data_IF_965080787149
#
_entry.id   IF_965080787149
#
_cell.length_a   1.000
_cell.length_b   1.000
_cell.length_c   1.000
_cell.angle_alpha   90.00
_cell.angle_beta   90.00
_cell.angle_gamma   90.00
#
_symmetry.space_group_name_H-M   'P 1'
#
loop_
_entity.id
_entity.type
_entity.pdbx_description
1 polymer ?
#
# COMPACT_ATOMS: atom_id res chain seq x y z
N UNK A 1 -24.22 -19.69 -0.52
CA UNK A 1 -23.44 -20.17 -0.67
C UNK A 1 -22.80 -20.10 -2.32
N UNK A 2 -23.90 -20.89 -2.94
CA UNK A 2 -23.70 -20.92 -4.71
C UNK A 2 -23.50 -19.79 -5.35
N UNK A 3 -23.97 -18.09 -4.72
CA UNK A 3 -23.42 -17.04 -5.39
C UNK A 3 -21.92 -16.54 -5.82
N UNK A 4 -21.23 -17.21 -4.80
CA UNK A 4 -19.70 -16.68 -4.89
C UNK A 4 -19.00 -17.72 -5.74
N UNK A 5 -19.49 -18.92 -6.01
CA UNK A 5 -18.93 -19.57 -6.90
C UNK A 5 -19.08 -19.45 -8.85
N UNK A 6 -20.38 -18.90 -8.88
CA UNK A 6 -20.83 -18.14 -10.04
C UNK A 6 -20.29 -16.73 -10.25
N UNK A 7 -19.91 -15.93 -9.35
CA UNK A 7 -18.47 -14.86 -9.59
C UNK A 7 -17.41 -15.17 -9.98
N UNK A 8 -16.86 -16.60 -9.63
CA UNK A 8 -15.35 -17.08 -9.90
C UNK A 8 -15.09 -17.78 -10.82
N UNK A 9 -16.61 -18.28 -11.61
CA UNK A 9 -16.54 -18.78 -13.07
C UNK A 9 -16.53 -17.41 -14.04
N UNK A 10 -17.28 -16.24 -13.97
CA UNK A 10 -17.38 -15.14 -14.77
C UNK A 10 -15.96 -14.35 -14.75
N UNK A 11 -15.46 -14.07 -13.64
CA UNK A 11 -14.02 -14.05 -13.70
C UNK A 11 -13.01 -14.67 -14.57
N UNK A 12 -13.24 -15.46 -15.00
CA UNK A 12 -12.32 -17.18 -15.94
C UNK A 12 -12.77 -16.36 -16.97
N UNK A 13 -13.41 -16.30 -17.81
CA UNK A 13 -13.99 -15.79 -19.03
C UNK A 13 -13.41 -14.31 -19.86
N UNK A 14 -13.62 -13.77 -18.45
CA UNK A 14 -13.34 -12.40 -19.00
C UNK A 14 -11.59 -12.04 -19.25
N UNK A 15 -11.04 -13.03 -19.12
CA UNK A 15 -9.69 -13.19 -19.29
C UNK A 15 -8.92 -13.30 -21.28
N UNK A 16 -9.98 -13.61 -21.88
CA UNK A 16 -9.94 -13.83 -23.47
C UNK A 16 -10.25 -12.49 -23.92
N UNK A 17 -10.71 -11.93 -23.71
CA UNK A 17 -11.45 -10.46 -24.06
C UNK A 17 -10.53 -9.38 -23.60
N UNK A 18 -9.62 -9.29 -22.45
CA UNK A 18 -8.55 -8.59 -22.78
C UNK A 18 -7.18 -8.23 -23.44
N UNK A 19 -6.61 -9.29 -24.31
CA UNK A 19 -5.72 -9.37 -25.27
C UNK A 19 -6.12 -8.49 -26.28
N UNK A 20 -7.23 -7.94 -26.33
CA UNK A 20 -7.49 -6.93 -28.03
C UNK A 20 -7.43 -5.30 -27.43
N UNK A 21 -8.03 -5.27 -26.32
CA UNK A 21 -8.17 -4.45 -25.41
C UNK A 21 -6.46 -3.27 -25.11
N UNK A 22 -6.01 -4.68 -24.62
CA UNK A 22 -4.76 -4.35 -23.95
C UNK A 22 -3.68 -3.78 -25.01
N UNK A 23 -3.82 -4.73 -26.09
CA UNK A 23 -2.77 -3.86 -27.38
C UNK A 23 -3.20 -2.25 -28.05
N UNK A 24 -4.58 -1.98 -27.62
CA UNK A 24 -4.78 -0.78 -27.91
C UNK A 24 -4.77 0.23 -27.14
N UNK A 25 -5.37 -0.52 -25.86
CA UNK A 25 -4.86 1.47 -24.78
C UNK A 25 -3.06 1.00 -24.46
N UNK A 26 -2.00 0.36 -25.12
CA UNK A 26 -0.97 -0.01 -24.84
C UNK A 26 -0.09 0.74 -25.86
N UNK A 27 -0.65 0.75 -27.31
CA UNK A 27 -0.34 1.69 -28.30
C UNK A 27 -0.88 3.21 -28.42
N UNK A 28 -2.05 3.62 -27.15
CA UNK A 28 -2.31 5.07 -26.84
C UNK A 28 -1.21 5.88 -25.54
N UNK A 29 -1.06 4.67 -24.45
CA UNK A 29 0.14 4.91 -24.21
C UNK A 29 1.72 5.18 -24.21
N UNK A 30 2.00 4.67 -25.19
CA UNK A 30 3.30 4.59 -26.01
C UNK A 30 3.50 6.14 -26.58
N UNK A 31 1.78 6.53 -27.28
CA UNK A 31 1.64 7.63 -28.18
C UNK A 31 1.60 8.81 -27.11
N UNK A 32 1.20 8.76 -25.88
CA UNK A 32 0.85 9.78 -24.99
C UNK A 32 2.07 9.88 -24.44
N UNK A 33 3.50 9.03 -23.94
CA UNK A 33 4.87 9.52 -23.47
C UNK A 33 5.29 9.96 -24.42
N UNK A 34 5.31 9.25 -25.81
CA UNK A 34 6.00 10.07 -26.91
C UNK A 34 5.34 11.58 -27.39
N UNK A 35 4.56 11.76 -27.12
CA UNK A 35 3.98 13.22 -26.57
C UNK A 35 4.77 14.15 -26.09
N UNK A 36 4.54 13.67 -24.39
CA UNK A 36 5.29 14.38 -22.96
C UNK A 36 6.51 14.46 -23.41
N UNK A 37 7.56 13.34 -23.82
CA UNK A 37 8.92 13.11 -23.75
C UNK A 37 9.06 14.66 -25.40
N UNK A 38 8.12 14.31 -26.50
CA UNK A 38 8.70 15.34 -27.32
C UNK A 38 8.29 16.70 -27.16
N UNK A 39 7.52 17.21 -26.17
CA UNK A 39 7.27 18.01 -25.35
C UNK A 39 8.34 19.10 -24.38
N UNK A 40 8.91 18.02 -23.80
CA UNK A 40 10.18 18.33 -23.35
C UNK A 40 11.40 18.62 -23.86
N UNK A 41 12.03 18.25 -25.02
CA UNK A 41 12.35 18.54 -26.20
C UNK A 41 12.55 19.93 -26.42
N UNK A 42 11.22 20.50 -26.55
CA UNK A 42 10.94 21.92 -26.96
C UNK A 42 11.41 23.02 -26.49
N UNK A 43 12.64 23.66 -27.05
CA UNK A 43 13.51 24.88 -26.29
C UNK A 43 12.49 26.15 -26.28
N UNK A 44 11.10 26.35 -26.46
CA UNK A 44 9.74 27.65 -26.22
C UNK A 44 8.94 27.11 -25.41
N UNK A 45 9.17 25.83 -24.91
CA UNK A 45 8.12 25.28 -24.07
C UNK A 45 8.29 26.00 -22.58
N UNK A 46 6.88 25.83 -22.00
CA UNK A 46 7.24 26.73 -20.50
C UNK A 46 7.07 25.98 -19.54
N UNK A 47 7.64 26.76 -18.21
CA UNK A 47 8.26 25.68 -17.39
C UNK A 47 6.88 24.76 -16.69
N UNK A 48 5.63 25.47 -16.68
CA UNK A 48 4.68 25.15 -16.39
C UNK A 48 3.95 23.94 -17.24
N UNK A 49 4.11 24.18 -18.67
CA UNK A 49 4.05 22.93 -20.12
C UNK A 49 5.31 21.50 -19.40
N UNK A 50 6.19 22.29 -18.84
CA UNK A 50 7.28 21.36 -18.84
C UNK A 50 6.64 20.10 -17.73
N UNK A 51 6.59 21.17 -16.35
CA UNK A 51 6.17 20.47 -15.14
C UNK A 51 4.54 19.71 -15.05
N UNK A 52 4.03 20.10 -16.15
CA UNK A 52 2.42 18.65 -16.69
C UNK A 52 3.22 17.91 -17.23
N UNK A 53 3.95 17.98 -18.12
CA UNK A 53 4.14 16.88 -18.91
C UNK A 53 5.05 16.12 -17.98
N UNK A 54 5.97 16.41 -17.24
CA UNK A 54 6.73 15.50 -15.89
C UNK A 54 5.45 14.68 -15.31
N UNK A 55 4.55 15.83 -14.59
CA UNK A 55 3.49 15.23 -13.77
C UNK A 55 2.86 13.54 -14.58
N UNK A 56 2.33 14.13 -15.62
CA UNK A 56 1.72 12.82 -16.55
C UNK A 56 2.73 12.14 -16.74
N UNK A 57 4.01 12.24 -16.84
CA UNK A 57 5.12 10.77 -17.23
C UNK A 57 5.50 10.19 -15.64
N UNK A 58 5.00 11.27 -14.56
CA UNK A 58 4.81 10.20 -13.30
C UNK A 58 3.70 9.11 -13.54
N UNK A 59 2.60 9.83 -13.62
CA UNK A 59 1.71 9.05 -13.73
C UNK A 59 1.66 8.05 -14.79
N UNK A 60 1.89 7.94 -15.52
CA UNK A 60 2.27 6.73 -16.80
C UNK A 60 2.97 5.75 -15.93
N UNK A 61 3.88 6.20 -15.44
CA UNK A 61 5.45 5.58 -15.12
C UNK A 61 4.60 4.17 -13.97
N UNK A 62 3.57 4.60 -12.89
CA UNK A 62 3.14 3.83 -11.91
C UNK A 62 1.62 3.07 -12.74
N UNK A 63 1.20 3.90 -13.41
CA UNK A 63 -0.27 2.79 -13.59
C UNK A 63 -0.13 1.93 -14.71
N UNK A 64 0.95 2.06 -15.81
CA UNK A 64 1.11 0.46 -16.41
C UNK A 64 2.20 -0.05 -16.48
N UNK A 65 2.12 -1.34 -17.28
CA UNK A 65 3.14 -2.27 -17.01
C UNK A 65 4.47 -2.10 -17.83
N UNK A 66 5.34 -3.29 -16.86
CA UNK A 66 6.99 -3.02 -17.22
C UNK A 66 6.90 -3.12 -19.14
N UNK A 67 6.49 -3.69 -19.52
CA UNK A 67 6.37 -4.61 -21.05
C UNK A 67 6.43 -2.93 -21.98
N UNK A 68 5.20 -2.29 -21.54
CA UNK A 68 4.94 -0.85 -22.07
C UNK A 68 5.76 0.24 -21.97
N UNK A 69 6.77 0.07 -20.78
CA UNK A 69 7.78 1.07 -20.57
C UNK A 69 9.16 0.42 -20.85
N UNK A 70 9.66 -0.95 -21.29
CA UNK A 70 10.84 -1.19 -21.45
C UNK A 70 10.58 -0.81 -23.08
N UNK A 71 9.78 -1.36 -23.75
CA UNK A 71 9.70 -0.79 -25.47
C UNK A 71 10.11 0.67 -25.31
N UNK A 72 9.37 1.38 -24.95
CA UNK A 72 9.13 3.35 -24.53
C UNK A 72 10.57 3.59 -23.89
N UNK A 73 11.37 3.38 -23.16
CA UNK A 73 12.69 3.88 -22.94
C UNK A 73 13.36 3.46 -23.99
N UNK A 74 13.64 1.84 -24.46
CA UNK A 74 14.30 2.11 -25.55
C UNK A 74 14.46 2.92 -26.84
N UNK A 75 13.08 3.16 -26.95
CA UNK A 75 13.16 3.88 -28.64
C UNK A 75 12.99 5.40 -28.42
N UNK A 76 12.57 5.82 -27.51
CA UNK A 76 12.05 7.52 -27.10
C UNK A 76 13.67 8.35 -26.52
N UNK A 77 14.36 7.66 -26.12
CA UNK A 77 15.48 7.77 -25.19
C UNK A 77 15.44 9.10 -24.01
N UNK A 78 13.61 8.51 -23.60
CA UNK A 78 13.29 9.42 -22.30
C UNK A 78 14.28 9.35 -21.00
N UNK A 79 15.31 8.64 -21.04
CA UNK A 79 16.12 9.00 -19.52
C UNK A 79 16.88 9.99 -19.65
N UNK A 80 17.72 9.86 -21.03
CA UNK A 80 18.62 10.85 -21.49
C UNK A 80 17.88 12.22 -21.73
N UNK A 81 16.79 12.44 -22.37
CA UNK A 81 16.30 13.53 -22.46
C UNK A 81 16.13 14.47 -21.28
N UNK A 82 15.57 13.25 -19.99
CA UNK A 82 14.80 14.14 -18.28
C UNK A 82 16.41 14.33 -18.06
N UNK A 83 17.46 13.74 -18.38
CA UNK A 83 18.75 13.92 -17.64
C UNK A 83 19.52 14.70 -17.88
N UNK A 84 19.62 15.48 -19.51
CA UNK A 84 19.23 16.73 -20.18
C UNK A 84 19.00 17.60 -19.30
N UNK A 85 17.06 17.65 -19.23
CA UNK A 85 16.55 18.55 -18.70
C UNK A 85 16.92 19.05 -17.21
N UNK A 86 17.32 17.95 -16.29
CA UNK A 86 17.55 18.01 -15.02
C UNK A 86 18.93 18.87 -14.53
N UNK A 87 19.60 18.37 -15.80
CA UNK A 87 20.93 19.34 -15.43
C UNK A 87 21.40 20.72 -16.17
N UNK A 88 20.31 21.06 -17.20
CA UNK A 88 19.89 22.39 -17.63
C UNK A 88 18.99 23.03 -16.90
N UNK A 89 17.88 22.69 -15.98
CA UNK A 89 16.82 23.46 -15.54
C UNK A 89 17.47 24.45 -14.55
N UNK A 90 17.38 25.36 -14.38
CA UNK A 90 17.57 26.68 -12.89
C UNK A 90 16.29 26.22 -12.45
N UNK A 91 15.13 25.84 -12.53
CA UNK A 91 13.71 25.55 -11.88
C UNK A 91 13.88 24.10 -11.07
N UNK A 92 13.72 24.29 -9.76
CA UNK A 92 13.72 23.40 -8.65
C UNK A 92 12.59 22.31 -9.04
N UNK A 93 11.39 22.88 -9.35
CA UNK A 93 10.20 22.04 -9.29
C UNK A 93 10.58 21.34 -10.44
N UNK A 94 10.56 21.46 -11.58
CA UNK A 94 11.35 20.85 -12.63
C UNK A 94 12.53 19.83 -12.72
N UNK A 95 13.66 19.77 -11.68
CA UNK A 95 14.63 19.14 -11.38
C UNK A 95 14.35 18.05 -10.61
N UNK A 96 13.25 18.54 -9.67
CA UNK A 96 12.43 17.47 -9.09
C UNK A 96 11.59 16.48 -9.20
N UNK A 97 10.84 16.62 -10.01
CA UNK A 97 9.81 16.17 -10.81
C UNK A 97 10.80 15.27 -12.00
N UNK A 98 12.17 15.40 -12.58
CA UNK A 98 12.82 15.32 -13.26
C UNK A 98 13.36 13.72 -12.76
N UNK A 99 13.56 14.13 -11.01
CA UNK A 99 14.53 12.59 -10.54
C UNK A 99 13.42 11.72 -10.27
N UNK A 100 11.96 12.37 -9.89
CA UNK A 100 11.24 11.00 -9.69
C UNK A 100 10.84 10.89 -10.80
N UNK A 101 10.55 10.93 -12.15
CA UNK A 101 10.22 9.98 -13.41
C UNK A 101 11.51 9.43 -13.49
N UNK A 102 13.17 9.97 -13.59
CA UNK A 102 13.89 8.75 -13.78
C UNK A 102 13.96 7.58 -12.74
N UNK A 103 13.76 8.06 -11.36
CA UNK A 103 13.70 7.14 -10.26
C UNK A 103 12.91 6.17 -10.44
N UNK A 104 11.16 6.32 -10.81
CA UNK A 104 10.20 5.56 -11.27
C UNK A 104 10.34 4.45 -12.48
N UNK A 105 10.81 5.19 -13.16
CA UNK A 105 11.63 4.69 -14.71
C UNK A 105 12.68 3.80 -13.95
N UNK A 106 13.47 3.82 -13.39
CA UNK A 106 14.53 2.96 -13.40
C UNK A 106 14.43 1.61 -12.55
N UNK A 107 13.42 1.94 -11.41
CA UNK A 107 12.41 1.12 -10.49
C UNK A 107 11.42 -0.11 -11.39
N UNK A 108 11.11 0.72 -12.75
CA UNK A 108 10.26 -0.66 -13.69
C UNK A 108 11.48 -1.31 -14.19
N UNK A 109 12.69 -0.78 -14.88
CA UNK A 109 13.50 -1.71 -15.70
C UNK A 109 14.46 -2.79 -14.57
N UNK A 110 14.26 -2.77 -12.76
CA UNK A 110 14.34 -3.91 -12.22
C UNK A 110 13.51 -4.95 -11.97
N UNK A 111 12.23 -4.82 -12.21
CA UNK A 111 11.01 -5.61 -12.14
C UNK A 111 11.23 -6.98 -12.80
N UNK A 112 12.14 -7.91 -12.40
CA UNK A 112 11.87 -9.18 -13.17
C UNK A 112 10.72 -9.98 -12.35
N UNK A 113 10.22 -10.73 -13.46
CA UNK A 113 9.15 -11.37 -13.47
C UNK A 113 7.91 -11.43 -13.04
N UNK A 114 7.56 -9.99 -13.50
CA UNK A 114 6.66 -9.05 -13.49
C UNK A 114 5.72 -9.35 -11.58
N UNK A 115 6.87 -9.10 -10.88
CA UNK A 115 6.49 -8.63 -9.50
C UNK A 115 6.75 -7.28 -9.09
N UNK A 116 5.97 -6.38 -9.22
CA UNK A 116 5.90 -4.99 -8.82
C UNK A 116 6.13 -5.01 -7.26
N UNK A 117 7.66 -4.34 -7.46
CA UNK A 117 7.72 -3.83 -5.57
C UNK A 117 7.42 -2.59 -5.29
N UNK A 118 5.49 -2.46 -5.07
CA UNK A 118 5.47 -1.60 -4.79
C UNK A 118 6.24 -0.34 -3.48
N UNK A 119 6.67 -0.99 -2.74
CA UNK A 119 7.47 0.02 -1.44
C UNK A 119 8.63 0.69 -2.69
N UNK A 120 9.41 0.19 -3.23
CA UNK A 120 10.48 0.65 -3.97
C UNK A 120 9.57 1.37 -5.07
N UNK A 121 8.82 1.58 -5.66
CA UNK A 121 8.36 1.77 -6.75
C UNK A 121 7.40 3.25 -6.16
N UNK A 122 6.83 3.69 -5.18
CA UNK A 122 6.34 4.27 -4.91
C UNK A 122 7.59 5.59 -3.53
N UNK A 123 8.26 5.12 -3.48
CA UNK A 123 9.37 5.73 -2.43
C UNK A 123 9.68 7.34 -3.42
N UNK A 124 9.78 7.30 -4.62
CA UNK A 124 9.83 9.06 -4.59
C UNK A 124 8.67 9.67 -5.15
N UNK A 125 7.56 9.21 -4.80
CA UNK A 125 6.01 9.60 -5.05
C UNK A 125 5.83 10.19 -3.29
N UNK A 126 6.53 9.56 -2.22
CA UNK A 126 5.69 9.75 -1.35
C UNK A 126 7.32 10.71 -1.22
N UNK A 127 8.43 10.58 -1.25
CA UNK A 127 9.17 11.97 -1.50
C UNK A 127 8.52 13.50 -2.29
N UNK A 128 7.76 13.06 -2.67
CA UNK A 128 7.56 14.43 -3.61
C UNK A 128 5.76 14.66 -2.60
N UNK A 129 4.61 13.75 -1.93
CA UNK A 129 3.81 14.24 -1.45
C UNK A 129 4.37 14.54 -0.30
N UNK A 130 5.47 14.76 0.58
CA UNK A 130 6.20 15.68 1.76
C UNK A 130 7.06 17.03 1.37
N UNK A 131 6.95 17.38 0.03
CA UNK A 131 7.75 18.46 -0.43
C UNK A 131 7.35 19.54 0.06
N UNK A 132 7.69 20.52 0.26
CA UNK A 132 7.14 22.09 0.60
C UNK A 132 6.66 22.51 -0.35
N UNK A 133 7.06 22.28 -1.63
CA UNK A 133 6.44 22.82 -2.42
C UNK A 133 5.34 22.53 -3.01
N UNK A 134 4.43 23.34 -2.69
CA UNK A 134 2.94 23.20 -3.09
C UNK A 134 2.54 22.22 -4.08
N UNK A 135 2.87 22.33 -5.42
CA UNK A 135 2.64 21.52 -6.50
C UNK A 135 3.51 20.68 -6.89
N UNK A 136 4.63 20.73 -6.17
CA UNK A 136 5.39 19.37 -6.57
C UNK A 136 4.89 18.24 -4.99
N UNK A 137 3.81 18.80 -4.00
CA UNK A 137 3.44 17.87 -3.00
C UNK A 137 1.87 17.57 -3.80
N UNK A 138 1.29 18.11 -4.64
CA UNK A 138 0.23 18.11 -4.94
C UNK A 138 0.10 17.11 -6.04
N UNK A 139 1.51 16.99 -7.27
CA UNK A 139 1.97 16.01 -8.30
C UNK A 139 2.14 14.80 -7.33
N UNK A 140 2.67 14.35 -6.28
CA UNK A 140 3.28 13.33 -5.43
C UNK A 140 1.35 13.06 -5.10
N UNK A 141 0.66 13.80 -4.35
CA UNK A 141 -0.56 13.00 -4.28
C UNK A 141 -0.87 12.29 -5.50
N UNK A 142 -1.66 13.50 -6.18
CA UNK A 142 -2.63 12.58 -7.65
C UNK A 142 -1.74 11.67 -8.05
N UNK A 143 -0.36 11.41 -8.07
CA UNK A 143 -0.22 10.06 -8.19
C UNK A 143 0.42 8.89 -7.90
N UNK A 144 0.28 9.26 -6.48
CA UNK A 144 -0.54 7.85 -4.93
C UNK A 144 -1.59 7.79 -5.39
N UNK A 145 -2.68 8.89 -5.35
CA UNK A 145 -4.15 8.67 -4.95
C UNK A 145 -4.46 7.77 -6.39
N UNK A 146 -3.70 7.94 -7.81
CA UNK A 146 -3.96 6.99 -8.88
C UNK A 146 -3.56 6.10 -8.82
N UNK A 147 -2.45 5.31 -8.54
CA UNK A 147 -1.77 4.25 -8.14
C UNK A 147 -2.69 3.50 -7.31
N UNK A 148 -2.90 3.80 -6.03
CA UNK A 148 -3.81 3.27 -5.09
C UNK A 148 -5.19 2.79 -5.93
N UNK A 149 -6.01 3.60 -7.17
CA UNK A 149 -6.80 3.69 -7.59
C UNK A 149 -6.94 2.62 -8.48
N UNK A 150 -5.78 2.51 -9.52
CA UNK A 150 -5.70 1.22 -10.50
C UNK A 150 -5.16 -0.08 -9.90
N UNK A 151 -4.57 0.37 -9.15
CA UNK A 151 -3.62 -1.06 -8.07
C UNK A 151 -3.87 -0.73 -7.11
N UNK A 152 -5.16 -1.28 -6.26
CA UNK A 152 -4.68 -1.09 -4.46
C UNK A 152 -3.85 -1.52 -3.94
N UNK A 153 -3.75 -2.56 -4.28
CA UNK A 153 -2.23 -3.12 -3.68
C UNK A 153 -1.31 -2.18 -3.35
N UNK A 154 -0.87 -1.22 -4.30
CA UNK A 154 -0.21 -0.40 -3.99
C UNK A 154 0.07 0.01 -2.50
N UNK A 155 -1.09 1.17 -2.34
CA UNK A 155 -1.18 1.22 -0.79
C UNK A 155 -0.41 0.16 -0.08
N UNK A 156 -0.39 -0.80 0.00
CA UNK A 156 0.80 -1.99 0.61
C UNK A 156 2.17 -0.93 0.79
N UNK A 157 2.40 -1.34 -0.09
CA UNK A 157 4.12 -0.32 -0.71
C UNK A 157 3.62 0.88 -0.07
N UNK A 158 2.90 1.81 0.37
CA UNK A 158 2.88 2.97 1.06
C UNK A 158 2.65 2.53 2.72
N UNK A 159 2.07 1.33 3.04
CA UNK A 159 1.89 0.74 4.17
C UNK A 159 3.26 0.34 4.75
N UNK A 160 4.02 -0.35 3.77
CA UNK A 160 5.34 -0.50 4.27
C UNK A 160 6.54 0.73 4.71
N UNK A 161 6.17 1.48 3.81
CA UNK A 161 7.09 2.84 3.27
C UNK A 161 6.88 3.93 4.76
N UNK A 162 5.84 3.20 5.90
CA UNK A 162 5.56 3.87 6.93
C UNK A 162 4.46 5.31 6.80
N UNK A 163 3.43 5.04 5.81
CA UNK A 163 3.19 6.16 5.57
C UNK A 163 2.21 6.77 7.07
N UNK A 164 1.69 5.50 7.73
CA UNK A 164 1.22 6.10 8.96
C UNK A 164 1.87 7.06 10.13
N UNK A 165 3.23 5.94 10.11
CA UNK A 165 4.30 6.78 11.22
C UNK A 165 4.71 8.57 10.75
N UNK A 166 4.95 8.42 9.75
CA UNK A 166 5.19 9.85 8.88
C UNK A 166 4.04 10.84 9.30
N UNK A 167 2.30 10.43 8.69
CA UNK A 167 1.36 10.95 8.82
C UNK A 167 1.42 11.43 10.47
N UNK A 168 1.79 10.59 11.59
CA UNK A 168 1.42 11.19 13.01
C UNK A 168 2.79 12.04 13.50
N UNK A 169 3.48 11.70 13.02
CA UNK A 169 4.72 13.18 12.56
C UNK A 169 4.43 14.34 12.08
N UNK A 170 3.58 14.21 11.43
CA UNK A 170 3.02 15.88 10.94
C UNK A 170 2.07 16.07 11.31
N UNK A 171 1.15 15.49 11.91
CA UNK A 171 -0.40 15.56 13.14
C UNK A 171 0.70 16.01 14.51
N UNK A 172 1.29 15.18 14.82
CA UNK A 172 2.16 15.90 16.38
C UNK A 172 2.95 17.37 16.21
N UNK A 173 3.54 17.34 15.02
CA UNK A 173 3.89 18.62 14.46
C UNK A 173 2.79 19.85 14.37
N UNK A 174 1.86 19.84 13.85
CA UNK A 174 0.71 20.35 14.08
C UNK A 174 0.24 20.52 14.75
N UNK A 175 0.06 19.32 15.87
CA UNK A 175 -0.87 20.17 17.04
C UNK A 175 0.16 20.89 18.38
N UNK A 176 1.83 20.68 18.15
CA UNK A 176 2.93 21.40 18.68
C UNK A 176 2.79 23.06 18.27
N UNK A 177 2.53 23.24 16.99
CA UNK A 177 2.68 24.94 16.25
C UNK A 177 1.44 24.95 16.88
N UNK A 178 0.14 24.58 17.27
CA UNK A 178 -0.81 25.24 18.17
C UNK A 178 -0.81 25.91 19.61
N UNK A 179 -0.29 24.89 20.08
CA UNK A 179 0.20 24.85 21.29
C UNK A 179 1.49 26.33 22.10
N UNK A 180 1.60 26.35 21.38
CA UNK A 180 3.33 27.55 21.73
C UNK A 180 2.79 28.80 21.04
N UNK A 181 3.17 29.09 22.68
CA UNK A 181 2.80 30.36 22.67
C UNK A 181 4.61 31.67 23.02
N UNK A 182 5.60 30.23 22.81
CA UNK A 182 6.85 30.53 22.18
C UNK A 182 7.34 31.05 21.40
N UNK A 183 8.15 31.87 20.93
CA UNK A 183 8.75 32.06 19.90
C UNK A 183 10.11 31.03 19.35
N UNK A 184 10.11 29.94 19.04
CA UNK A 184 10.93 28.91 18.13
C UNK A 184 9.90 28.54 17.49
N UNK A 185 11.44 28.97 16.03
CA UNK A 185 10.82 28.53 14.58
C UNK A 185 10.95 27.00 14.43
N UNK A 186 10.12 26.36 15.05
CA UNK A 186 10.28 25.52 14.32
C UNK A 186 9.56 25.31 12.89
N UNK A 187 10.46 24.50 11.61
CA UNK A 187 10.00 24.72 9.80
C UNK A 187 8.86 23.82 10.15
N UNK A 188 7.46 24.66 10.04
CA UNK A 188 6.13 23.92 10.07
C UNK A 188 6.20 23.86 8.74
N UNK A 189 5.59 22.82 9.03
CA UNK A 189 5.03 22.11 7.40
C UNK A 189 3.71 22.11 7.57
N UNK A 190 3.64 22.81 5.82
CA UNK A 190 2.66 23.23 5.40
C UNK A 190 1.17 22.52 5.78
N UNK A 191 0.05 23.38 6.28
CA UNK A 191 -1.16 22.41 6.97
C UNK A 191 -1.67 21.79 5.10
N UNK A 192 -1.56 22.58 4.15
CA UNK A 192 -1.76 21.86 3.02
C UNK A 192 -0.98 20.61 2.58
N UNK A 193 0.38 20.45 3.15
CA UNK A 193 0.99 19.22 3.17
C UNK A 193 0.21 17.83 3.84
N UNK A 194 -0.64 18.49 4.91
CA UNK A 194 -1.02 17.27 6.14
C UNK A 194 -2.34 16.67 5.64
N UNK A 195 -3.07 17.53 4.90
CA UNK A 195 -4.81 17.67 4.54
C UNK A 195 -4.42 16.45 3.16
N UNK A 196 -3.07 16.80 2.16
CA UNK A 196 -3.02 15.89 1.05
C UNK A 196 -2.18 14.71 1.66
N UNK A 197 -1.55 14.37 2.63
CA UNK A 197 -1.08 13.09 3.20
C UNK A 197 -2.33 12.41 3.66
N UNK A 198 -3.75 13.36 4.52
CA UNK A 198 -4.67 12.52 5.12
C UNK A 198 -5.42 12.29 4.25
N UNK A 199 -5.60 12.69 2.64
CA UNK A 199 -5.80 12.01 1.58
C UNK A 199 -5.44 11.00 0.94
N UNK A 200 -4.40 10.58 0.66
CA UNK A 200 -3.53 9.74 0.06
C UNK A 200 -4.28 8.27 0.83
N UNK A 201 -4.03 8.64 2.51
CA UNK A 201 -3.94 7.55 3.33
C UNK A 201 -5.60 7.36 3.54
N UNK A 202 -6.99 8.05 3.69
CA UNK A 202 -8.24 8.20 3.17
C UNK A 202 -8.78 7.75 1.91
N UNK A 203 -8.13 7.35 0.94
CA UNK A 203 -8.48 6.80 -0.44
C UNK A 203 -7.85 5.19 -0.18
N UNK A 204 -6.62 4.89 0.43
CA UNK A 204 -5.98 4.01 0.70
C UNK A 204 -7.43 3.04 1.41
N UNK A 205 -6.90 3.52 2.72
CA UNK A 205 -8.02 2.69 4.02
C UNK A 205 -9.32 2.66 3.10
N UNK A 206 -10.20 3.15 2.28
CA UNK A 206 -11.39 2.85 1.34
C UNK A 206 -11.00 1.65 1.12
N UNK A 207 -10.18 1.13 0.25
CA UNK A 207 -9.81 -0.11 -0.93
C UNK A 207 -9.37 -1.34 -0.03
N UNK A 208 -8.71 -1.33 0.71
CA UNK A 208 -7.84 -2.33 1.32
C UNK A 208 -7.99 -2.60 2.76
N UNK A 209 -8.53 -3.78 2.99
CA UNK A 209 -8.78 -4.47 4.20
C UNK A 209 -7.70 -5.26 5.05
N UNK A 210 -6.14 -4.57 4.79
CA UNK A 210 -5.20 -5.01 5.32
C UNK A 210 -3.98 -4.09 6.27
N UNK A 211 -4.32 -3.38 7.09
CA UNK A 211 -3.44 -2.31 7.58
C UNK A 211 -2.53 -2.72 8.63
N UNK A 212 -2.43 -3.84 9.10
CA UNK A 212 -1.82 -4.64 10.15
C UNK A 212 -1.93 -3.52 11.82
N UNK A 213 -0.90 -3.89 12.52
CA UNK A 213 -0.72 -3.16 13.67
C UNK A 213 -0.22 -1.45 13.71
N UNK A 214 0.25 -1.25 12.40
CA UNK A 214 1.06 -0.33 12.10
C UNK A 214 0.19 1.32 11.94
N UNK A 215 -0.75 1.23 12.55
CA UNK A 215 -2.05 2.49 12.94
C UNK A 215 -1.75 2.88 14.16
N UNK A 216 -0.89 2.17 14.86
CA UNK A 216 -1.45 2.43 16.53
C UNK A 216 -0.78 3.95 16.72
N UNK A 217 0.31 4.18 16.24
CA UNK A 217 0.92 5.68 16.40
C UNK A 217 0.04 7.02 16.34
N UNK A 218 -0.35 6.55 14.53
CA UNK A 218 -1.65 7.35 13.75
C UNK A 218 -3.08 7.69 14.45
N UNK A 219 -3.40 6.69 15.15
CA UNK A 219 -4.96 6.88 15.83
C UNK A 219 -4.66 7.68 17.19
N UNK A 220 -3.51 7.29 18.20
CA UNK A 220 -3.41 8.33 18.92
C UNK A 220 -3.32 10.08 18.16
N UNK A 221 -2.49 9.97 17.81
CA UNK A 221 -2.39 11.51 17.06
C UNK A 221 -3.41 12.13 16.37
N UNK A 222 -4.01 11.16 15.51
CA UNK A 222 -5.64 11.64 14.91
C UNK A 222 -6.69 12.24 16.39
N UNK A 223 -6.28 11.44 17.11
CA UNK A 223 -7.64 11.38 18.37
C UNK A 223 -7.01 13.01 18.97
N UNK A 224 -5.89 13.00 19.23
CA UNK A 224 -5.51 14.66 20.05
C UNK A 224 -5.55 15.88 18.91
N UNK A 225 -5.68 15.74 17.92
CA UNK A 225 -5.88 16.45 16.48
C UNK A 225 -7.49 17.06 16.65
N UNK A 226 -7.89 15.72 16.70
CA UNK A 226 -9.65 16.03 16.59
C UNK A 226 -9.84 16.77 18.36
N UNK A 227 -9.76 16.35 19.28
CA UNK A 227 -10.12 17.26 20.46
C UNK A 227 -9.49 18.40 20.82
N UNK A 228 -8.26 18.92 19.55
CA UNK A 228 -7.98 20.22 19.04
C UNK A 228 -8.82 21.08 18.40
N UNK A 229 -9.03 22.13 18.74
CA UNK A 229 -9.12 23.38 18.05
C UNK A 229 -9.10 23.43 16.57
N UNK A 230 -8.99 22.21 16.08
CA UNK A 230 -8.05 22.08 14.65
C UNK A 230 -9.31 22.16 13.45
N UNK A 231 -8.97 22.76 12.07
CA UNK A 231 -9.83 22.94 11.07
C UNK A 231 -10.99 21.92 10.74
N UNK A 232 -12.17 21.75 10.45
CA UNK A 232 -13.31 21.31 10.26
C UNK A 232 -12.50 19.93 8.95
N UNK A 233 -11.78 20.27 7.94
CA UNK A 233 -11.35 19.46 7.03
C UNK A 233 -11.09 18.32 7.54
N UNK A 234 -9.66 18.96 8.20
CA UNK A 234 -8.86 17.74 9.01
C UNK A 234 -9.51 16.98 9.89
N UNK A 235 -10.68 17.52 10.81
CA UNK A 235 -11.20 16.41 11.46
C UNK A 235 -12.69 15.31 10.84
N UNK A 236 -12.61 16.00 9.34
CA UNK A 236 -13.84 15.35 8.96
C UNK A 236 -12.93 14.11 8.26
N UNK A 237 -11.33 14.30 7.66
CA UNK A 237 -10.70 13.19 6.97
C UNK A 237 -10.49 12.26 8.09
N UNK A 238 -10.20 13.03 9.71
CA UNK A 238 -9.16 11.61 10.30
C UNK A 238 -10.70 10.89 11.46
N UNK A 239 -11.82 11.57 11.05
CA UNK A 239 -13.12 10.84 11.61
C UNK A 239 -12.87 10.04 10.78
N UNK A 240 -13.88 9.91 9.33
CA UNK A 240 -13.50 9.15 8.21
C UNK A 240 -12.26 7.45 8.69
N UNK A 241 -11.06 8.55 8.43
CA UNK A 241 -10.11 7.14 8.59
C UNK A 241 -10.34 6.30 9.77
N UNK A 242 -10.23 7.03 11.01
CA UNK A 242 -10.57 6.61 12.60
C UNK A 242 -11.61 5.32 12.02
N UNK A 243 -12.98 5.88 11.64
CA UNK A 243 -13.84 4.66 11.56
C UNK A 243 -13.81 3.82 10.90
N UNK A 244 -12.90 3.99 9.55
CA UNK A 244 -12.81 2.37 8.90
C UNK A 244 -11.67 1.65 9.99
N UNK A 245 -10.57 2.20 9.94
CA UNK A 245 -9.54 1.54 11.00
C UNK A 245 -10.19 0.92 12.29
N UNK A 246 -11.11 1.18 12.59
CA UNK A 246 -12.18 0.88 13.74
C UNK A 246 -12.86 -0.43 13.55
N UNK A 247 -13.26 -0.10 12.02
CA UNK A 247 -14.07 -1.43 11.92
C UNK A 247 -13.55 -2.68 11.18
N UNK A 248 -12.13 -2.16 10.96
CA UNK A 248 -11.06 -3.81 10.89
C UNK A 248 -10.46 -4.44 11.72
N UNK A 249 -10.05 -2.94 13.35
CA UNK A 249 -10.01 -3.96 14.35
C UNK A 249 -10.82 -4.49 14.97
N UNK A 250 -12.14 -4.28 14.76
CA UNK A 250 -13.14 -4.74 15.28
C UNK A 250 -13.40 -6.29 14.66
N UNK A 251 -13.44 -6.54 13.47
CA UNK A 251 -13.44 -7.95 12.30
C UNK A 251 -11.96 -8.66 13.09
N UNK A 252 -10.74 -7.69 13.13
CA UNK A 252 -9.71 -8.77 13.30
C UNK A 252 -9.84 -9.36 14.72
N UNK A 253 -10.33 -9.11 15.47
CA UNK A 253 -10.49 -9.48 16.95
C UNK A 253 -11.82 -10.16 17.02
N UNK A 254 -12.59 -10.38 15.87
CA UNK A 254 -13.86 -10.80 15.83
C UNK A 254 -13.27 -12.83 15.39
N UNK A 255 -12.43 -12.23 14.36
CA UNK A 255 -12.08 -13.88 13.53
C UNK A 255 -10.82 -14.35 14.77
N UNK A 256 -10.18 -13.37 15.67
CA UNK A 256 -9.30 -13.92 16.09
C UNK A 256 -9.89 -15.20 17.14
N UNK A 257 -11.09 -14.43 17.59
CA UNK A 257 -11.91 -15.15 18.68
C UNK A 257 -12.33 -16.65 18.11
N UNK A 258 -12.80 -15.91 17.04
CA UNK A 258 -13.28 -17.84 15.80
C UNK A 258 -12.00 -18.85 16.33
N UNK A 259 -11.08 -18.17 15.69
CA UNK A 259 -9.39 -19.12 15.26
C UNK A 259 -9.37 -19.71 16.87
N UNK A 260 -9.93 -19.13 18.26
CA UNK A 260 -9.54 -19.35 19.95
C UNK A 260 -10.31 -20.41 19.98
N UNK A 261 -11.48 -20.53 19.70
CA UNK A 261 -12.88 -21.07 19.45
C UNK A 261 -12.49 -22.28 19.34
N UNK A 262 -12.44 -22.72 17.75
CA UNK A 262 -11.55 -23.13 16.81
C UNK A 262 -10.47 -24.24 17.59
N UNK A 263 -9.69 -23.51 18.23
CA UNK A 263 -8.41 -24.27 18.65
C UNK A 263 -8.39 -24.86 19.92
N UNK A 264 -9.38 -24.06 20.69
CA UNK A 264 -9.64 -24.48 22.19
C UNK A 264 -10.56 -26.15 21.71
N UNK A 265 -11.70 -26.16 20.96
CA UNK A 265 -12.62 -27.54 20.42
C UNK A 265 -11.49 -28.95 19.58
N UNK A 266 -10.80 -28.44 18.94
CA UNK A 266 -9.76 -29.33 18.43
C UNK A 266 -8.89 -29.72 19.58
N UNK A 267 -8.80 -29.10 20.44
CA UNK A 267 -7.79 -29.71 21.63
C UNK A 267 -7.84 -30.28 22.58
N UNK A 268 -9.37 -30.24 22.97
CA UNK A 268 -10.85 -30.76 23.65
C UNK A 268 -11.10 -31.98 22.90
N UNK A 269 -11.20 -32.12 21.89
CA UNK A 269 -10.98 -33.77 20.92
C UNK A 269 -10.12 -34.27 20.95
N UNK A 270 -8.93 -33.62 20.98
CA UNK A 270 -7.74 -34.72 20.89
C UNK A 270 -7.22 -34.87 22.22
N UNK A 271 -7.79 -34.16 23.46
CA UNK A 271 -7.77 -34.64 24.71
C UNK A 271 -8.66 -35.80 25.14
N UNK A 272 -10.19 -35.86 24.81
CA UNK A 272 -11.00 -36.98 24.68
C UNK A 272 -10.37 -38.27 24.14
N UNK A 273 -9.69 -38.36 22.40
CA UNK A 273 -9.41 -39.51 21.89
C UNK A 273 -7.88 -39.67 22.81
N UNK A 274 -7.13 -39.20 22.98
CA UNK A 274 -5.98 -39.51 24.42
C UNK A 274 -6.81 -40.16 25.52
N UNK A 275 -7.50 -39.65 25.82
CA UNK A 275 -8.02 -40.62 27.21
C UNK A 275 -9.16 -41.85 26.77
N UNK A 276 -9.46 -42.21 25.93
CA UNK A 276 -10.21 -43.18 25.09
C UNK A 276 -9.28 -44.17 24.83
N UNK A 277 -7.81 -43.78 23.88
CA UNK A 277 -6.52 -44.78 23.94
C UNK A 277 -6.03 -44.86 25.29
N UNK A 278 -5.75 -44.07 26.15
CA UNK A 278 -4.71 -44.80 27.61
C UNK A 278 -5.85 -45.68 28.35
N UNK A 279 -7.42 -45.32 28.38
CA UNK A 279 -8.44 -46.31 28.77
C UNK A 279 -7.67 -47.65 28.21
N UNK A 280 -7.88 -47.47 27.44
CA UNK A 280 -7.52 -49.30 26.27
C UNK A 280 -6.37 -49.83 26.13
N UNK A 281 -5.31 -48.73 26.31
CA UNK A 281 -3.87 -48.92 26.73
C UNK A 281 -3.99 -50.35 28.02
N UNK A 282 -4.51 -49.08 28.88
CA UNK A 282 -4.67 -50.07 30.63
C UNK A 282 -5.57 -51.26 30.40
N UNK A 283 -6.68 -51.54 29.71
CA UNK A 283 -7.53 -52.67 29.61
C UNK A 283 -6.38 -53.83 28.93
N UNK A 284 -5.95 -53.15 27.82
CA UNK A 284 -4.84 -54.24 27.13
C UNK A 284 -3.78 -54.84 28.36
N UNK A 285 -3.15 -54.12 28.84
CA UNK A 285 -2.05 -54.44 29.72
C UNK A 285 -2.70 -55.14 31.07
N UNK A 286 -3.53 -54.35 31.53
CA UNK A 286 -4.65 -55.94 32.62
C UNK A 286 -5.25 -57.13 32.07
N UNK A 287 -4.97 -57.29 30.66
CA UNK A 287 -5.50 -58.47 29.81
C UNK A 287 -4.29 -59.37 29.25
N UNK A 288 -3.05 -58.75 29.47
CA UNK A 288 -1.52 -59.60 28.83
C UNK A 288 -1.28 -60.34 30.36
N UNK A 289 -0.79 -58.98 31.45
CA UNK A 289 -0.90 -59.58 32.80
C UNK A 289 -1.85 -60.81 33.02
N UNK A 290 -3.14 -60.46 32.94
CA UNK A 290 -4.06 -61.97 33.30
C UNK A 290 -3.66 -63.27 32.41
N UNK A 291 -3.55 -62.94 31.18
CA UNK A 291 -2.87 -64.10 30.75
C UNK A 291 -1.47 -65.14 31.06
N UNK A 292 -0.75 -63.93 31.42
CA UNK A 292 0.76 -63.97 31.89
C UNK A 292 0.56 -65.18 32.91
N UNK A 293 -0.44 -64.78 34.28
CA UNK A 293 -0.59 -65.16 35.51
C UNK A 293 -1.41 -66.97 34.90
N UNK A 294 -1.94 -67.29 34.14
CA UNK A 294 -3.02 -68.35 33.81
C UNK A 294 -1.67 -69.20 33.17
N UNK A 295 -1.10 -69.06 32.29
CA UNK A 295 -0.17 -69.71 31.92
C UNK A 295 1.05 -70.20 32.92
N UNK A 296 1.41 -69.21 33.83
CA UNK A 296 2.19 -69.67 35.25
C UNK A 296 1.79 -70.67 35.84
N UNK A 297 0.29 -70.68 36.01
CA UNK A 297 -0.49 -71.48 36.54
C UNK A 297 -0.36 -72.43 35.65
N UNK A 298 -0.51 -72.72 34.53
CA UNK A 298 -0.90 -74.28 34.08
C UNK A 298 0.33 -74.71 33.33
N UNK A 299 1.77 -74.14 34.01
CA UNK A 299 2.78 -75.20 34.13
C UNK A 299 3.65 -75.40 35.28
N UNK A 300 2.65 -75.36 35.80
CA UNK A 300 3.35 -75.88 37.52
C UNK A 300 2.14 -76.89 38.10
#
# INVERSE_FOLDING_TARGET
MEDSVIKRYISKQNFAQNDQIDVIVQEDVKTQILVHTGRLLMREISDDEKSLSLENLIILSITHGWDVWQEIVCESGIIEILTELLLQTKNLRIRTLCGAVIETIQQRETEINEVVDWQTLLSPLISLLFNRDELVSESGKQSLIMSIEMRPESFIGLINLSIFDKASEVLDTYTQSQSSQSSQVIPEIPITILIKVLEVIEKGVHLIFDYGKKTYNFKIASQKVIYTNSEERIKDLLSSILFILQEQEEADEFEGTLKEKGQRIEIQQIRQRLSIVEEKARVAEDRIKQAEDKLKIEQQ
#
